data_IF_745285095854
#
_entry.id   IF_745285095854
#
_cell.length_a   1.000
_cell.length_b   1.000
_cell.length_c   1.000
_cell.angle_alpha   90.00
_cell.angle_beta   90.00
_cell.angle_gamma   90.00
#
_symmetry.space_group_name_H-M   'P 1'
#
loop_
_entity.id
_entity.type
_entity.pdbx_description
1 polymer ?
#
# COMPACT_ATOMS: atom_id res chain seq x y z
N UNK A 1 5.62 -30.04 -7.63
CA UNK A 1 5.83 -30.55 -6.11
C UNK A 1 5.07 -28.82 -5.06
N UNK A 2 4.27 -29.47 -4.12
CA UNK A 2 3.16 -28.75 -3.23
C UNK A 2 4.32 -28.49 -2.06
N UNK A 3 4.71 -27.47 -2.04
CA UNK A 3 5.20 -26.97 -0.69
C UNK A 3 4.47 -26.95 -0.10
N UNK A 4 4.36 -28.10 1.07
CA UNK A 4 3.79 -28.43 2.39
C UNK A 4 4.20 -26.97 3.40
N UNK A 5 3.49 -26.26 3.32
CA UNK A 5 3.63 -24.76 4.32
C UNK A 5 2.83 -24.85 5.30
N UNK A 6 3.84 -25.46 6.66
CA UNK A 6 3.63 -25.25 8.04
C UNK A 6 2.75 -24.24 8.17
N UNK A 7 0.74 -24.07 8.43
CA UNK A 7 0.11 -23.33 9.27
C UNK A 7 0.12 -23.27 10.39
N UNK A 8 0.78 -22.10 10.68
CA UNK A 8 1.07 -21.38 12.31
C UNK A 8 -0.62 -20.87 13.10
N UNK A 9 -0.97 -21.38 13.96
CA UNK A 9 -2.17 -20.35 14.40
C UNK A 9 -1.92 -18.81 14.60
N UNK A 10 -2.97 -18.24 14.30
CA UNK A 10 -2.77 -16.66 14.00
C UNK A 10 -2.22 -15.83 15.67
N UNK A 11 -2.70 -16.85 16.70
CA UNK A 11 -2.24 -16.57 18.66
C UNK A 11 -0.57 -17.06 18.39
N UNK A 12 -0.33 -17.86 17.40
CA UNK A 12 1.19 -17.77 18.03
C UNK A 12 1.91 -17.07 17.26
N UNK A 13 1.46 -16.72 16.00
CA UNK A 13 2.25 -15.95 15.20
C UNK A 13 2.46 -14.64 16.19
N UNK A 14 1.32 -13.57 16.44
CA UNK A 14 1.23 -12.99 17.90
C UNK A 14 2.29 -13.06 18.81
N UNK A 15 2.66 -13.82 19.53
CA UNK A 15 3.09 -13.93 20.48
C UNK A 15 4.53 -14.26 20.01
N UNK A 16 5.00 -14.40 18.94
CA UNK A 16 6.33 -14.34 18.28
C UNK A 16 6.72 -13.02 17.85
N UNK A 17 5.22 -12.20 17.24
CA UNK A 17 5.89 -10.89 17.14
C UNK A 17 5.71 -9.65 18.91
N UNK A 18 5.34 -10.31 19.41
CA UNK A 18 5.28 -9.66 20.75
C UNK A 18 6.41 -10.05 21.48
N UNK A 19 7.20 -11.30 21.73
CA UNK A 19 8.48 -11.43 21.84
C UNK A 19 9.29 -11.05 21.32
N UNK A 20 9.31 -10.44 20.20
CA UNK A 20 10.65 -9.35 19.47
C UNK A 20 10.10 -8.24 19.78
N UNK A 21 9.33 -7.27 20.43
CA UNK A 21 8.65 -6.57 20.62
C UNK A 21 9.40 -6.30 21.95
N UNK A 22 9.38 -7.43 22.57
CA UNK A 22 9.68 -7.32 23.88
C UNK A 22 11.43 -7.34 23.97
N UNK A 23 12.35 -7.43 22.78
CA UNK A 23 13.38 -7.58 22.36
C UNK A 23 14.30 -8.89 22.30
N UNK A 24 13.59 -9.82 22.53
CA UNK A 24 14.27 -11.30 21.47
C UNK A 24 14.79 -10.87 20.45
N UNK A 25 15.61 -11.22 19.79
CA UNK A 25 16.63 -11.71 18.91
C UNK A 25 15.51 -12.16 18.13
N UNK A 26 15.75 -12.08 16.31
CA UNK A 26 15.66 -13.26 15.30
C UNK A 26 15.87 -14.52 15.53
N UNK A 27 17.24 -14.17 15.53
CA UNK A 27 18.28 -15.81 16.23
C UNK A 27 17.35 -16.44 17.14
N UNK A 28 17.23 -16.12 18.29
CA UNK A 28 16.91 -16.67 19.56
C UNK A 28 15.73 -17.18 19.18
N UNK A 29 14.50 -16.20 18.21
CA UNK A 29 13.39 -16.78 18.60
C UNK A 29 13.37 -17.87 17.31
N UNK A 30 14.01 -18.16 16.20
CA UNK A 30 14.59 -18.70 15.17
C UNK A 30 14.88 -19.93 15.67
N UNK A 31 15.59 -20.04 16.57
CA UNK A 31 16.15 -21.19 17.36
C UNK A 31 15.20 -22.30 18.38
N UNK A 32 14.74 -20.96 19.19
CA UNK A 32 13.87 -21.66 20.39
C UNK A 32 12.78 -22.12 19.52
N UNK A 33 11.88 -21.49 18.90
CA UNK A 33 10.55 -22.13 18.21
C UNK A 33 10.76 -23.02 17.19
N UNK A 34 11.77 -23.11 16.52
CA UNK A 34 12.25 -23.96 15.17
C UNK A 34 11.48 -23.21 13.91
N UNK A 35 11.47 -22.04 13.75
CA UNK A 35 11.11 -21.27 12.86
C UNK A 35 12.03 -20.23 12.03
N UNK A 36 11.94 -20.35 10.66
CA UNK A 36 13.04 -19.46 9.84
C UNK A 36 12.96 -18.13 10.07
N UNK A 37 14.07 -17.19 10.69
CA UNK A 37 14.41 -16.10 10.55
C UNK A 37 13.30 -15.23 9.38
N UNK A 38 13.22 -15.41 7.96
CA UNK A 38 12.16 -15.07 6.94
C UNK A 38 10.83 -15.03 7.56
N UNK A 39 10.56 -16.41 7.74
CA UNK A 39 9.03 -16.53 8.44
C UNK A 39 8.51 -15.87 9.33
N UNK A 40 9.57 -15.62 10.50
CA UNK A 40 9.82 -14.25 12.09
C UNK A 40 9.56 -12.74 11.27
N UNK A 41 10.59 -12.84 10.34
CA UNK A 41 10.05 -11.24 9.83
C UNK A 41 9.00 -11.18 9.30
N UNK A 42 8.79 -11.89 8.76
CA UNK A 42 7.26 -11.91 7.54
C UNK A 42 5.93 -11.41 8.65
N UNK A 43 5.61 -11.94 9.32
CA UNK A 43 4.72 -11.79 10.60
C UNK A 43 5.40 -10.07 11.53
N UNK A 44 6.63 -10.37 11.64
CA UNK A 44 6.74 -8.64 12.51
C UNK A 44 6.10 -7.58 11.03
N UNK A 45 6.80 -7.33 9.70
CA UNK A 45 6.36 -6.48 8.79
C UNK A 45 5.12 -6.45 8.94
N UNK A 46 4.13 -7.76 9.23
CA UNK A 46 2.70 -7.33 8.73
C UNK A 46 1.69 -6.84 10.20
N UNK A 47 2.75 -7.08 11.34
CA UNK A 47 2.00 -6.79 12.16
C UNK A 47 2.76 -5.43 12.56
N UNK A 48 3.26 -4.87 11.62
CA UNK A 48 3.95 -3.04 12.00
C UNK A 48 2.99 -2.43 12.12
N UNK A 49 2.18 -1.55 13.17
CA UNK A 49 1.27 -0.53 13.23
C UNK A 49 1.32 0.69 12.31
N UNK A 50 0.45 0.78 11.56
CA UNK A 50 0.74 2.06 10.89
C UNK A 50 -0.11 3.24 12.06
N UNK A 51 0.05 4.32 11.74
CA UNK A 51 -0.48 5.40 12.62
C UNK A 51 -1.51 6.51 11.46
N UNK A 52 -2.70 6.27 12.00
CA UNK A 52 -3.81 6.99 11.10
C UNK A 52 -3.80 8.36 11.35
N UNK A 53 -4.23 9.48 10.87
CA UNK A 53 -4.66 10.90 10.78
C UNK A 53 -5.08 10.98 12.46
N UNK A 54 -5.68 9.95 12.63
CA UNK A 54 -7.09 10.34 13.78
C UNK A 54 -5.80 9.46 15.40
N UNK A 55 -4.99 9.32 15.01
CA UNK A 55 -3.88 8.83 16.42
C UNK A 55 -4.39 7.19 16.99
N UNK A 56 -5.62 6.69 16.07
CA UNK A 56 -5.66 5.43 15.71
C UNK A 56 -4.68 4.38 15.54
N UNK A 57 -4.13 3.46 15.69
CA UNK A 57 -2.88 2.59 15.79
C UNK A 57 -3.86 1.07 14.68
N UNK A 58 -3.49 0.92 14.06
CA UNK A 58 -4.35 -0.47 13.15
C UNK A 58 -2.98 -1.09 12.13
N UNK A 59 -2.87 -2.29 12.32
CA UNK A 59 -2.09 -3.34 10.98
C UNK A 59 -2.67 -3.09 9.78
N UNK A 60 -1.94 -3.34 9.17
CA UNK A 60 -2.15 -3.13 7.82
C UNK A 60 -3.54 -3.99 6.81
N UNK A 61 -3.53 -4.97 8.24
CA UNK A 61 -4.69 -6.06 7.59
C UNK A 61 -5.86 -5.71 7.87
N UNK A 62 -6.07 -5.18 9.17
CA UNK A 62 -6.98 -4.28 9.72
C UNK A 62 -7.62 -3.15 8.73
N UNK A 63 -6.51 -2.48 8.15
CA UNK A 63 -6.76 -1.15 7.27
C UNK A 63 -7.59 -1.90 6.39
N UNK A 64 -6.62 -2.70 5.28
CA UNK A 64 -7.51 -3.36 4.33
C UNK A 64 -8.66 -3.66 4.20
N UNK A 65 -9.04 -4.14 5.56
CA UNK A 65 -10.55 -5.00 5.83
C UNK A 65 -11.50 -3.93 6.02
N UNK A 66 -11.10 -2.79 6.74
CA UNK A 66 -11.97 -1.69 6.39
C UNK A 66 -12.52 -0.96 4.68
N UNK A 67 -11.80 -1.35 4.00
CA UNK A 67 -11.97 -1.01 2.67
C UNK A 67 -12.72 -2.18 2.17
N UNK A 68 -13.29 -3.02 2.77
CA UNK A 68 -14.15 -4.23 2.34
C UNK A 68 -15.19 -4.59 3.50
N UNK A 69 -15.26 -3.28 4.43
CA UNK A 69 -16.27 -3.44 5.62
C UNK A 69 -17.84 -3.28 5.05
N UNK A 70 -18.81 -3.21 5.61
CA UNK A 70 -20.27 -3.25 4.87
C UNK A 70 -20.36 -1.86 5.35
N UNK A 71 -20.04 -0.90 6.40
CA UNK A 71 -20.08 -0.01 6.78
C UNK A 71 -19.70 1.17 5.66
N UNK A 72 -18.44 0.76 5.57
CA UNK A 72 -17.85 1.87 4.28
C UNK A 72 -18.38 1.79 2.78
N UNK A 73 -18.96 0.21 2.96
CA UNK A 73 -19.51 0.50 1.41
C UNK A 73 -21.05 0.69 1.77
N UNK A 74 -21.71 0.79 2.29
CA UNK A 74 -23.10 2.26 2.75
C UNK A 74 -22.94 3.13 2.47
N UNK A 75 -21.62 4.00 3.46
CA UNK A 75 -21.11 5.31 3.18
C UNK A 75 -20.67 5.95 1.49
N UNK A 76 -19.75 4.68 0.95
CA UNK A 76 -19.56 5.39 -0.39
C UNK A 76 -20.82 5.02 -1.44
N UNK A 77 -22.39 4.21 -1.62
CA UNK A 77 -23.11 4.44 -1.90
C UNK A 77 -24.27 5.76 -1.21
N UNK A 78 -24.02 6.07 -0.03
CA UNK A 78 -24.97 7.19 0.27
C UNK A 78 -24.18 8.74 -0.57
N UNK A 79 -23.23 8.59 -0.98
CA UNK A 79 -22.72 9.80 -1.73
C UNK A 79 -22.33 9.49 -3.23
N UNK A 80 -23.12 8.54 -3.43
CA UNK A 80 -23.18 7.67 -5.02
C UNK A 80 -22.24 7.12 -5.81
N UNK A 81 -21.04 7.13 -4.91
CA UNK A 81 -19.64 6.91 -5.76
C UNK A 81 -20.24 5.33 -5.66
N UNK A 82 -19.40 4.60 -6.71
CA UNK A 82 -19.82 2.79 -7.37
C UNK A 82 -18.37 2.67 -6.93
N UNK A 83 -18.71 1.67 -6.22
CA UNK A 83 -16.79 0.98 -5.97
C UNK A 83 -16.96 -0.21 -6.83
N UNK A 84 -15.80 0.00 -7.34
CA UNK A 84 -14.96 -0.81 -8.57
C UNK A 84 -13.95 -1.66 -7.93
N UNK A 85 -13.97 -2.98 -7.67
CA UNK A 85 -12.67 -3.89 -7.68
C UNK A 85 -12.34 -4.31 -8.74
N UNK A 86 -11.42 -4.92 -9.16
CA UNK A 86 -10.75 -5.27 -10.34
C UNK A 86 -11.19 -6.59 -9.34
N UNK A 87 -11.45 -7.36 -10.97
CA UNK A 87 -11.59 -9.22 -10.63
C UNK A 87 -10.61 -9.94 -10.20
N UNK A 88 -10.52 -11.17 -9.67
CA UNK A 88 -9.25 -11.57 -9.24
C UNK A 88 -8.74 -12.22 -10.85
N UNK A 89 -7.52 -11.99 -10.53
CA UNK A 89 -6.82 -12.50 -11.76
C UNK A 89 -6.27 -11.65 -13.04
N UNK A 90 -7.49 -10.25 -12.86
CA UNK A 90 -7.46 -9.25 -13.75
C UNK A 90 -5.91 -8.87 -13.63
N UNK A 91 -4.47 -8.88 -14.09
CA UNK A 91 -3.73 -7.68 -13.68
C UNK A 91 -3.94 -6.40 -13.98
N UNK A 92 -4.13 -6.42 -15.55
CA UNK A 92 -4.75 -4.92 -16.41
C UNK A 92 -5.02 -4.35 -15.42
N UNK A 93 -6.31 -4.58 -14.84
CA UNK A 93 -6.72 -3.00 -14.18
C UNK A 93 -6.26 -2.49 -13.16
N UNK A 94 -5.12 -3.01 -12.73
CA UNK A 94 -4.37 -2.60 -11.59
C UNK A 94 -3.02 -1.86 -12.75
N UNK A 95 -2.45 -2.12 -13.63
CA UNK A 95 -1.28 -1.82 -14.55
C UNK A 95 -1.20 -0.24 -14.24
N UNK A 96 -2.10 0.79 -14.46
CA UNK A 96 -1.86 2.18 -14.76
C UNK A 96 -1.64 2.74 -13.55
N UNK A 97 -2.13 2.26 -12.66
CA UNK A 97 -1.79 2.90 -10.89
C UNK A 97 -0.40 2.26 -10.51
N UNK A 98 -0.24 0.70 -11.21
CA UNK A 98 1.35 -0.02 -10.95
C UNK A 98 2.52 1.23 -11.35
N UNK A 99 1.88 1.34 -12.44
CA UNK A 99 3.05 2.44 -13.68
C UNK A 99 3.40 3.42 -12.99
N UNK A 100 2.23 4.20 -12.00
CA UNK A 100 2.28 5.26 -11.63
C UNK A 100 3.00 5.75 -10.36
N UNK A 101 2.79 3.96 -9.44
CA UNK A 101 3.76 3.98 -8.54
C UNK A 101 5.25 3.31 -8.95
N UNK A 102 5.63 2.74 -9.64
CA UNK A 102 7.15 2.60 -10.29
C UNK A 102 7.88 3.69 -10.47
N UNK A 103 6.85 5.02 -11.29
CA UNK A 103 7.70 6.12 -11.73
C UNK A 103 7.94 6.94 -10.15
N UNK A 104 6.56 7.47 -9.67
CA UNK A 104 6.90 8.00 -8.24
C UNK A 104 8.22 7.87 -7.75
N UNK A 105 8.22 6.30 -7.15
CA UNK A 105 9.14 5.86 -6.95
C UNK A 105 11.05 6.14 -7.25
N UNK A 106 10.61 5.98 -8.45
CA UNK A 106 11.89 6.31 -9.38
C UNK A 106 12.67 7.85 -9.30
N UNK A 107 11.75 8.73 -9.36
CA UNK A 107 11.85 9.84 -9.75
C UNK A 107 11.91 10.87 -8.52
N UNK A 108 11.41 10.33 -7.30
CA UNK A 108 10.89 11.19 -6.53
C UNK A 108 11.57 10.45 -5.25
N UNK A 109 10.72 9.69 -4.50
CA UNK A 109 10.66 8.97 -3.68
C UNK A 109 12.47 8.06 -2.96
N UNK A 110 12.90 7.16 -4.08
CA UNK A 110 13.93 7.26 -4.19
C UNK A 110 15.41 8.40 -4.17
N UNK A 111 15.18 9.01 -4.36
CA UNK A 111 16.07 10.20 -4.48
C UNK A 111 15.63 11.43 -3.53
N UNK A 112 14.86 11.23 -2.40
CA UNK A 112 14.81 12.75 -1.79
C UNK A 112 14.90 11.63 -0.68
N UNK A 113 15.22 12.50 0.44
CA UNK A 113 14.80 12.07 1.99
C UNK A 113 13.94 12.84 2.75
N UNK A 114 13.15 12.88 2.96
CA UNK A 114 12.21 13.61 4.31
C UNK A 114 12.44 13.63 5.06
N UNK A 115 12.93 14.70 5.93
CA UNK A 115 13.06 14.98 6.87
C UNK A 115 11.86 14.86 7.93
N UNK A 116 10.35 15.10 7.95
CA UNK A 116 9.30 14.84 8.45
C UNK A 116 8.24 14.75 7.46
N UNK A 117 7.14 14.32 7.95
CA UNK A 117 6.09 13.69 7.35
C UNK A 117 5.12 14.69 6.03
N UNK A 118 5.18 15.73 6.60
CA UNK A 118 4.56 17.22 6.01
C UNK A 118 5.41 17.62 4.92
N UNK A 119 6.83 17.45 4.81
CA UNK A 119 7.81 17.59 3.93
C UNK A 119 7.34 16.63 2.68
N UNK A 120 7.29 15.54 3.29
CA UNK A 120 6.64 14.32 2.31
C UNK A 120 5.86 14.05 2.36
N UNK A 121 4.40 14.93 2.22
CA UNK A 121 2.98 15.27 2.07
C UNK A 121 3.01 16.38 0.61
N UNK A 122 3.69 17.31 1.36
CA UNK A 122 4.25 18.20 0.18
C UNK A 122 4.88 17.96 -0.79
N UNK A 123 5.84 17.28 -0.91
CA UNK A 123 6.64 16.94 -1.81
C UNK A 123 5.88 15.83 -2.79
N UNK A 124 5.09 15.22 -2.12
CA UNK A 124 4.22 14.10 -2.92
C UNK A 124 3.40 14.46 -3.62
N UNK A 125 2.70 16.07 -2.93
CA UNK A 125 1.77 17.06 -3.42
C UNK A 125 2.34 17.47 -5.09
N UNK A 126 3.33 17.90 -4.88
CA UNK A 126 4.23 18.96 -5.85
C UNK A 126 4.16 17.88 -6.56
N UNK A 127 5.31 16.91 -6.60
CA UNK A 127 5.22 15.56 -7.55
C UNK A 127 4.03 15.65 -8.72
N UNK A 128 3.33 15.05 -7.98
CA UNK A 128 1.71 14.72 -8.62
C UNK A 128 1.02 16.26 -9.09
N UNK A 129 1.18 17.00 -8.60
CA UNK A 129 0.10 18.10 -9.27
C UNK A 129 0.99 19.15 -10.34
N UNK A 130 2.87 19.31 -9.98
CA UNK A 130 2.96 20.27 -10.93
C UNK A 130 4.10 19.27 -11.72
N UNK A 131 4.39 18.08 -11.45
CA UNK A 131 5.33 17.20 -12.76
C UNK A 131 4.38 16.19 -13.20
N UNK A 132 3.86 15.21 -12.27
CA UNK A 132 2.85 14.07 -13.06
C UNK A 132 2.23 14.29 -14.07
N UNK A 133 1.17 15.17 -12.97
CA UNK A 133 0.14 15.79 -13.83
C UNK A 133 -0.15 16.80 -15.34
N UNK A 134 0.51 17.74 -14.99
CA UNK A 134 1.06 18.63 -15.86
C UNK A 134 2.69 18.90 -17.53
N UNK A 135 3.48 17.73 -16.48
CA UNK A 135 4.80 17.89 -17.61
C UNK A 135 5.16 16.70 -18.13
N UNK A 136 4.86 15.42 -17.16
CA UNK A 136 4.48 13.93 -17.91
C UNK A 136 4.04 13.89 -18.71
N UNK A 137 4.65 13.13 -19.62
CA UNK A 137 3.78 12.72 -21.13
C UNK A 137 4.29 11.27 -21.46
N UNK A 138 2.76 10.65 -21.28
CA UNK A 138 2.82 9.15 -21.58
C UNK A 138 2.16 8.72 -22.64
N UNK A 139 2.93 7.46 -22.87
CA UNK A 139 2.93 6.61 -24.53
C UNK A 139 1.50 6.32 -24.39
N UNK A 140 0.43 5.27 -23.22
CA UNK A 140 -0.40 4.97 -22.90
C UNK A 140 -1.38 5.97 -23.06
N UNK A 141 -1.56 7.13 -23.43
CA UNK A 141 -2.43 7.93 -23.70
C UNK A 141 -2.72 8.96 -24.67
N UNK A 142 -1.74 8.18 -26.09
CA UNK A 142 -0.71 9.26 -26.99
C UNK A 142 -0.13 10.40 -26.65
N UNK A 143 1.12 10.01 -25.69
CA UNK A 143 2.09 10.94 -25.93
C UNK A 143 1.45 12.31 -25.63
N UNK A 144 0.39 12.49 -24.75
CA UNK A 144 0.35 13.99 -23.88
C UNK A 144 0.10 13.71 -22.29
N UNK A 145 0.17 14.77 -21.90
CA UNK A 145 -0.02 14.96 -20.04
C UNK A 145 -1.07 14.36 -19.55
N UNK A 146 -0.99 13.41 -18.13
CA UNK A 146 -2.84 13.10 -17.96
C UNK A 146 -3.46 14.27 -17.42
N UNK A 147 -2.96 15.54 -17.51
CA UNK A 147 -3.97 16.83 -17.41
C UNK A 147 -4.80 16.98 -18.83
N UNK A 148 -3.88 16.92 -20.00
CA UNK A 148 -4.13 17.32 -21.02
C UNK A 148 -5.13 15.73 -21.54
N UNK A 149 -5.18 14.84 -21.18
CA UNK A 149 -6.22 13.90 -21.11
C UNK A 149 -7.20 14.16 -20.69
N UNK A 150 -7.34 14.74 -19.38
CA UNK A 150 -8.57 14.96 -18.41
C UNK A 150 -9.13 15.98 -19.23
N UNK A 151 -8.64 16.90 -19.85
CA UNK A 151 -9.28 18.21 -20.23
C UNK A 151 -9.96 17.54 -21.72
N UNK A 152 -9.10 16.60 -22.23
CA UNK A 152 -10.02 16.11 -23.93
C UNK A 152 -11.10 15.12 -23.04
N UNK A 153 -11.13 14.52 -22.46
CA UNK A 153 -12.41 14.11 -21.84
C UNK A 153 -13.35 14.64 -21.26
N UNK A 154 -13.33 15.71 -20.71
CA UNK A 154 -14.13 16.35 -19.98
C UNK A 154 -14.99 17.62 -21.21
N UNK A 155 -14.17 17.80 -22.56
CA UNK A 155 -14.66 18.64 -23.46
C UNK A 155 -15.50 17.97 -24.55
N UNK A 156 -15.44 16.00 -24.10
CA UNK A 156 -16.04 15.31 -25.13
C UNK A 156 -17.45 14.82 -24.42
N UNK A 157 -17.72 15.47 -23.30
CA UNK A 157 -18.71 14.74 -22.20
C UNK A 157 -19.72 15.96 -21.94
#
# INVERSE_FOLDING_TARGET
MARNQRKYAEEFKNTIVELYNFGKSLTELSSEYGISKSTINGWIKRSKPVNVDDGEVVTIKEFKAWYTDFKFAEYISSIKIIHSFSSKGNPYDNACIESFHAALKKEEVNLVTYYDFNAAKLAMFEYIESWYNRKRIHSSIGYITPRQCEDRARKSS
#
